data_IF_812771110067
#
_entry.id   IF_812771110067
#
_cell.length_a   1.000
_cell.length_b   1.000
_cell.length_c   1.000
_cell.angle_alpha   90.00
_cell.angle_beta   90.00
_cell.angle_gamma   90.00
#
_symmetry.space_group_name_H-M   'P 1'
#
loop_
_entity.id
_entity.type
_entity.pdbx_description
1 polymer ?
#
# COMPACT_ATOMS: atom_id res chain seq x y z
N UNK A 1 -0.65 11.25 -4.04
CA UNK A 1 -1.89 10.33 -3.84
C UNK A 1 -2.39 10.57 -2.35
N UNK A 2 -3.74 10.31 -1.78
CA UNK A 2 -4.48 10.87 -0.93
C UNK A 2 -5.07 9.55 0.26
N UNK A 3 -5.08 7.74 -1.02
CA UNK A 3 -5.52 7.11 -0.42
C UNK A 3 -5.67 5.74 -1.38
N UNK A 4 -4.53 5.60 -2.17
CA UNK A 4 -4.83 4.04 -3.20
C UNK A 4 -5.76 5.06 -4.30
N UNK A 5 -5.10 4.66 -5.56
CA UNK A 5 -5.71 4.72 -6.42
C UNK A 5 -6.88 4.37 -7.01
N UNK A 6 -7.30 3.34 -6.88
CA UNK A 6 -8.72 2.00 -6.79
C UNK A 6 -9.78 2.94 -5.82
N UNK A 7 -9.71 2.94 -4.25
CA UNK A 7 -10.06 3.03 -3.35
C UNK A 7 -10.47 4.59 -3.08
N UNK A 8 -9.59 5.54 -3.69
CA UNK A 8 -9.83 7.08 -3.27
C UNK A 8 -11.39 7.65 -3.61
N UNK A 9 -12.19 7.20 -4.11
CA UNK A 9 -13.44 7.73 -4.58
C UNK A 9 -14.75 7.41 -3.34
N UNK A 10 -14.41 6.26 -2.60
CA UNK A 10 -14.81 5.72 -1.91
C UNK A 10 -15.20 6.16 -0.35
N UNK A 11 -14.13 7.43 -0.43
CA UNK A 11 -14.37 8.30 1.22
C UNK A 11 -15.11 9.36 0.86
N UNK A 12 -15.96 9.54 -0.38
CA UNK A 12 -16.80 10.30 -0.65
C UNK A 12 -18.31 9.76 0.07
N UNK A 13 -18.22 8.18 0.20
CA UNK A 13 -19.38 7.61 0.52
C UNK A 13 -19.11 7.46 2.16
N UNK A 14 -18.55 7.82 2.73
CA UNK A 14 -18.12 7.59 4.59
C UNK A 14 -17.06 6.60 4.76
N UNK A 15 -16.58 5.86 3.36
CA UNK A 15 -15.85 4.61 3.60
C UNK A 15 -14.26 5.22 4.24
N UNK A 16 -14.35 4.68 5.55
CA UNK A 16 -12.68 4.71 6.17
C UNK A 16 -11.92 3.57 5.32
N UNK A 17 -10.90 4.80 5.06
CA UNK A 17 -9.62 4.48 3.59
C UNK A 17 -8.18 4.26 4.17
N UNK A 18 -7.77 2.78 4.06
CA UNK A 18 -5.88 2.64 4.43
C UNK A 18 -5.46 2.32 3.01
N UNK A 19 -3.52 2.72 3.44
CA UNK A 19 -3.15 2.27 2.46
C UNK A 19 -1.65 2.21 3.14
N UNK A 20 -1.03 1.23 2.39
CA UNK A 20 0.48 0.80 2.69
C UNK A 20 1.14 2.15 1.79
N UNK A 21 1.91 3.07 2.34
CA UNK A 21 2.78 3.83 1.93
C UNK A 21 4.17 3.41 1.49
N UNK A 22 4.54 2.67 0.70
CA UNK A 22 6.28 2.39 0.59
C UNK A 22 6.89 3.51 0.44
N UNK A 23 8.60 3.53 0.69
CA UNK A 23 9.40 4.03 0.59
C UNK A 23 9.52 5.70 -0.68
N UNK A 24 8.64 6.79 0.05
CA UNK A 24 8.55 7.37 -1.17
C UNK A 24 9.36 8.97 -1.33
N UNK A 25 10.50 8.56 -0.66
CA UNK A 25 11.91 9.18 -1.04
C UNK A 25 12.34 8.89 -2.38
N UNK A 26 12.45 7.25 -2.55
CA UNK A 26 13.02 6.02 -3.90
C UNK A 26 11.63 6.06 -5.14
N UNK A 27 10.54 6.14 -4.29
CA UNK A 27 9.16 5.90 -5.29
C UNK A 27 9.43 6.56 -6.89
N UNK A 28 9.88 7.75 -7.17
CA UNK A 28 9.95 8.37 -8.16
C UNK A 28 11.29 8.05 -8.95
N UNK A 29 12.08 7.09 -8.61
CA UNK A 29 13.16 6.68 -9.18
C UNK A 29 12.81 5.55 -9.90
N UNK A 30 11.81 5.01 -9.79
CA UNK A 30 11.10 3.60 -10.78
C UNK A 30 10.00 4.04 -10.71
N UNK A 31 8.99 4.67 -10.74
CA UNK A 31 7.74 4.75 -11.10
C UNK A 31 7.23 5.58 -12.03
N UNK A 32 7.04 4.70 -13.25
CA UNK A 32 6.37 4.86 -14.91
C UNK A 32 7.92 5.23 -15.44
N UNK A 33 9.09 4.70 -15.12
CA UNK A 33 10.11 4.30 -15.75
C UNK A 33 10.51 2.66 -16.34
N UNK A 34 11.46 2.54 -17.33
CA UNK A 34 12.08 1.54 -17.77
C UNK A 34 12.61 0.50 -16.82
N UNK A 35 12.98 0.97 -15.82
CA UNK A 35 13.57 0.51 -14.36
C UNK A 35 12.60 -0.09 -13.26
N UNK A 36 11.19 0.03 -13.71
CA UNK A 36 10.00 -0.60 -12.91
C UNK A 36 10.11 -2.14 -13.30
N UNK A 37 11.47 -2.81 -12.56
CA UNK A 37 11.62 -4.42 -12.79
C UNK A 37 11.55 -5.19 -11.63
N UNK A 38 11.79 -6.37 -11.61
CA UNK A 38 11.88 -7.13 -10.43
C UNK A 38 12.95 -6.91 -9.73
N UNK A 39 14.01 -6.70 -10.18
CA UNK A 39 15.24 -6.27 -9.58
C UNK A 39 14.67 -5.93 -8.71
N UNK A 40 14.30 -4.33 -8.73
CA UNK A 40 14.27 -2.83 -8.33
C UNK A 40 13.57 -3.08 -7.19
N UNK A 41 12.95 -4.71 -7.17
CA UNK A 41 11.87 -5.19 -5.57
C UNK A 41 13.11 -5.12 -4.52
N UNK A 42 12.67 -4.90 -3.35
CA UNK A 42 13.47 -5.04 -2.05
C UNK A 42 12.44 -6.20 -1.66
N UNK A 43 12.70 -8.04 -1.65
CA UNK A 43 12.10 -8.99 -1.08
C UNK A 43 12.09 -8.89 0.73
N UNK A 44 12.72 -8.24 0.77
CA UNK A 44 12.11 -7.50 2.37
C UNK A 44 11.11 -7.19 2.82
N UNK A 45 11.18 -6.02 2.15
CA UNK A 45 10.08 -5.15 2.41
C UNK A 45 8.63 -5.48 1.68
N UNK A 46 8.85 -6.21 0.37
CA UNK A 46 7.57 -7.43 -0.05
C UNK A 46 6.61 -7.51 0.98
N UNK A 47 7.45 -8.59 1.56
CA UNK A 47 7.45 -10.17 2.61
C UNK A 47 6.29 -9.08 3.79
N UNK A 48 7.48 -8.04 4.58
CA UNK A 48 7.17 -7.57 5.84
C UNK A 48 5.66 -6.45 5.45
N UNK A 49 5.63 -5.85 4.03
CA UNK A 49 4.26 -5.14 4.02
C UNK A 49 2.99 -6.08 3.64
N UNK A 50 3.30 -7.59 2.85
CA UNK A 50 2.33 -8.08 2.79
C UNK A 50 2.02 -8.85 4.73
N UNK A 51 2.66 -9.30 5.20
CA UNK A 51 2.55 -9.70 7.03
C UNK A 51 1.65 -8.62 7.65
N UNK A 52 1.83 -7.24 7.18
CA UNK A 52 1.65 -6.53 7.94
C UNK A 52 -0.08 -6.03 7.53
N UNK A 53 0.10 -6.03 6.02
CA UNK A 53 -1.42 -6.04 5.46
C UNK A 53 -2.29 -6.99 6.28
N UNK A 54 -1.75 -8.83 6.00
CA UNK A 54 -2.40 -9.25 6.61
C UNK A 54 -2.94 -9.69 7.75
N UNK A 55 -1.85 -8.72 9.14
CA UNK A 55 -2.09 -8.40 10.41
C UNK A 55 -3.42 -7.61 10.16
N UNK A 56 -3.71 -5.97 9.40
CA UNK A 56 -4.22 -5.14 9.48
C UNK A 56 -5.51 -5.94 9.29
N UNK A 57 -5.56 -6.49 7.78
CA UNK A 57 -6.65 -7.34 7.84
C UNK A 57 -7.69 -7.83 9.02
N UNK A 58 -6.58 -8.71 9.67
CA UNK A 58 -7.10 -9.64 10.60
C UNK A 58 -7.45 -8.75 11.80
N UNK A 59 -6.78 -7.85 12.37
CA UNK A 59 -7.73 -6.70 13.37
C UNK A 59 -9.05 -6.30 13.24
N UNK A 60 -8.79 -5.74 11.67
CA UNK A 60 -10.02 -5.11 11.77
C UNK A 60 -10.74 -6.01 11.75
N UNK A 61 -11.18 -7.60 11.12
CA UNK A 61 -12.14 -8.38 10.83
C UNK A 61 -12.15 -8.58 12.26
N UNK A 62 -11.48 -8.65 13.42
CA UNK A 62 -11.10 -9.06 14.23
C UNK A 62 -12.09 -8.39 15.77
N UNK A 63 -11.78 -6.98 15.38
CA UNK A 63 -12.13 -5.86 16.15
C UNK A 63 -13.08 -4.73 15.89
N UNK A 64 -12.99 -4.81 14.70
CA UNK A 64 -14.02 -3.55 14.35
C UNK A 64 -12.92 -2.41 13.48
N UNK A 65 -13.31 -1.38 13.28
CA UNK A 65 -13.25 0.07 13.00
C UNK A 65 -14.60 0.87 14.29
#
# INVERSE_FOLDING_TARGET
GGGGADIGDLKQLGTVLSNIYPDSQRYFDVHHAATDKLEAVSERELKLSAAMMAAFIYLVDKYGL
#
